data_IF_728464994819
#
_entry.id   IF_728464994819
#
_cell.length_a   1.000
_cell.length_b   1.000
_cell.length_c   1.000
_cell.angle_alpha   90.00
_cell.angle_beta   90.00
_cell.angle_gamma   90.00
#
_symmetry.space_group_name_H-M   'P 1'
#
loop_
_entity.id
_entity.type
_entity.pdbx_description
1 polymer ?
#
# COMPACT_ATOMS: atom_id res chain seq x y z
N UNK A 1 -12.93 -2.04 22.25
CA UNK A 1 -13.43 -2.55 20.59
C UNK A 1 -12.90 -1.80 20.03
N UNK A 2 -11.45 -1.97 19.17
CA UNK A 2 -11.11 -1.87 17.92
C UNK A 2 -11.61 -1.78 16.40
N UNK A 3 -12.09 -2.40 16.89
CA UNK A 3 -13.28 -2.91 15.26
C UNK A 3 -13.82 -1.87 14.25
N UNK A 4 -14.18 -0.95 15.33
CA UNK A 4 -14.92 0.49 14.24
C UNK A 4 -13.73 0.95 13.59
N UNK A 5 -12.72 1.13 14.19
CA UNK A 5 -11.33 2.14 14.14
C UNK A 5 -10.75 1.41 12.84
N UNK A 6 -10.61 -0.09 12.83
CA UNK A 6 -10.21 -0.30 11.42
C UNK A 6 -11.44 -0.36 10.57
N UNK A 7 -12.65 -1.11 10.71
CA UNK A 7 -13.33 -0.52 9.73
C UNK A 7 -13.25 0.90 9.45
N UNK A 8 -13.36 2.27 9.98
CA UNK A 8 -12.85 3.36 9.47
C UNK A 8 -12.07 3.35 8.63
N UNK A 9 -10.84 2.86 9.23
CA UNK A 9 -9.45 2.97 8.43
C UNK A 9 -9.91 2.77 6.73
N UNK A 10 -10.24 1.28 6.82
CA UNK A 10 -10.63 0.36 5.63
C UNK A 10 -11.89 1.16 4.42
N UNK A 11 -12.30 1.79 5.25
CA UNK A 11 -14.17 1.99 4.39
C UNK A 11 -13.70 2.99 3.12
N UNK A 12 -12.81 3.86 3.93
CA UNK A 12 -12.83 5.37 2.65
C UNK A 12 -11.23 5.40 1.91
N UNK A 13 -10.70 3.98 2.28
CA UNK A 13 -8.93 3.03 1.44
C UNK A 13 -9.22 3.21 0.11
N UNK A 14 -8.61 3.62 -1.07
CA UNK A 14 -8.60 2.75 -2.31
C UNK A 14 -7.39 2.09 -2.22
N UNK A 15 -7.71 1.09 -3.01
CA UNK A 15 -6.44 0.03 -2.95
C UNK A 15 -5.16 0.50 -4.08
N UNK A 16 -4.07 0.65 -3.60
CA UNK A 16 -3.18 0.20 -4.69
C UNK A 16 -3.54 -0.72 -5.99
N UNK A 17 -3.76 -0.38 -7.09
CA UNK A 17 -3.48 -1.29 -8.11
C UNK A 17 -2.39 -2.11 -8.91
N UNK A 18 -1.82 -2.76 -8.12
CA UNK A 18 -0.17 -3.55 -8.81
C UNK A 18 -0.65 -4.14 -10.35
N UNK A 19 -1.58 -4.96 -10.26
CA UNK A 19 -1.59 -5.49 -11.78
C UNK A 19 -3.17 -5.33 -12.05
N UNK A 20 -3.42 -4.61 -13.56
CA UNK A 20 -4.53 -5.77 -13.87
C UNK A 20 -4.44 -5.23 -15.35
N UNK A 21 -6.07 -5.62 -15.90
CA UNK A 21 -6.43 -4.97 -17.31
C UNK A 21 -5.89 -3.34 -17.59
N UNK A 22 -5.19 -3.45 -18.48
CA UNK A 22 -4.48 -1.80 -19.31
C UNK A 22 -3.47 -1.23 -18.41
N UNK A 23 -3.12 -1.78 -17.47
CA UNK A 23 -1.81 -1.82 -16.34
C UNK A 23 0.03 -1.91 -17.45
N UNK A 24 0.02 -0.43 -17.99
CA UNK A 24 1.41 -0.52 -18.54
C UNK A 24 2.40 -0.98 -18.44
N UNK A 25 3.09 -0.46 -16.78
CA UNK A 25 4.23 -0.84 -15.71
C UNK A 25 3.31 -1.42 -14.79
N UNK A 26 3.46 -2.66 -14.46
CA UNK A 26 2.65 -3.41 -13.39
C UNK A 26 3.72 -3.49 -12.23
N UNK A 27 3.46 -3.86 -11.11
CA UNK A 27 3.98 -3.93 -9.99
C UNK A 27 4.74 -5.30 -10.15
N UNK A 28 5.71 -5.43 -9.45
CA UNK A 28 6.35 -6.69 -10.16
C UNK A 28 6.09 -7.81 -8.93
N UNK A 29 5.87 -9.20 -9.36
CA UNK A 29 5.64 -10.13 -8.54
C UNK A 29 6.59 -10.66 -8.10
N UNK A 30 6.14 -11.14 -7.21
CA UNK A 30 7.69 -12.22 -6.53
C UNK A 30 7.71 -11.98 -5.06
N UNK A 31 7.11 -11.44 -4.59
CA UNK A 31 6.52 -10.82 -2.96
C UNK A 31 5.13 -10.59 -2.65
N UNK A 32 4.71 -11.16 -1.28
CA UNK A 32 2.99 -10.63 -0.71
C UNK A 32 3.53 -9.29 -0.48
N UNK A 33 2.12 -8.47 -0.81
CA UNK A 33 1.96 -7.08 0.01
C UNK A 33 1.90 -7.13 1.26
N UNK A 34 2.49 -6.30 2.08
CA UNK A 34 2.71 -6.10 3.73
C UNK A 34 0.99 -6.30 4.09
N UNK A 35 -0.04 -5.18 3.50
CA UNK A 35 -1.52 -6.07 3.66
C UNK A 35 -2.05 -5.98 2.33
N UNK A 36 -2.91 -6.97 1.93
CA UNK A 36 -3.25 -7.29 0.59
C UNK A 36 -4.77 -6.54 0.49
N UNK A 37 -5.30 -6.63 -0.51
CA UNK A 37 -6.43 -6.51 -0.44
C UNK A 37 -6.99 -7.52 -1.80
N UNK A 38 -8.44 -8.17 -1.68
CA UNK A 38 -8.81 -9.22 -2.57
C UNK A 38 -9.99 -8.46 -3.24
N UNK A 39 -9.78 -8.60 -4.86
CA UNK A 39 -10.62 -7.97 -5.88
C UNK A 39 -11.84 -8.81 -5.80
N UNK A 40 -13.06 -8.27 -6.50
CA UNK A 40 -13.80 -9.19 -6.66
C UNK A 40 -14.07 -10.40 -7.76
N UNK A 41 -14.24 -11.40 -7.69
CA UNK A 41 -13.80 -12.52 -9.00
C UNK A 41 -14.04 -11.78 -10.19
N UNK A 42 -14.99 -10.97 -10.40
CA UNK A 42 -15.19 -10.68 -12.00
C UNK A 42 -14.15 -9.57 -12.34
N UNK A 43 -13.49 -8.90 -11.91
CA UNK A 43 -12.58 -8.08 -12.26
C UNK A 43 -10.74 -8.36 -12.04
N UNK A 44 -10.84 -9.38 -10.62
CA UNK A 44 -9.41 -10.02 -10.57
C UNK A 44 -8.31 -9.56 -10.82
N UNK A 45 -8.19 -8.07 -10.33
CA UNK A 45 -6.87 -7.16 -10.02
C UNK A 45 -6.27 -7.92 -8.95
N UNK A 46 -4.65 -7.59 -9.47
CA UNK A 46 -3.83 -7.49 -8.22
C UNK A 46 -4.12 -5.98 -7.47
N UNK A 47 -4.70 -6.36 -6.15
CA UNK A 47 -4.48 -5.32 -4.75
C UNK A 47 -3.46 -5.12 -3.98
N UNK A 48 -3.65 -4.07 -3.55
CA UNK A 48 -2.93 -3.99 -2.33
C UNK A 48 -2.85 -2.54 -1.41
N UNK A 49 -3.01 -3.19 -0.35
CA UNK A 49 -2.76 -1.68 0.75
C UNK A 49 -1.86 -0.96 1.29
N UNK A 50 -1.03 -1.97 1.21
CA UNK A 50 0.35 -1.52 1.89
C UNK A 50 1.76 -2.69 1.76
N UNK A 51 2.48 -2.44 0.56
CA UNK A 51 3.49 -3.15 -0.44
C UNK A 51 5.17 -2.20 0.18
N UNK A 52 5.99 -2.90 -0.01
CA UNK A 52 7.68 -2.66 0.15
C UNK A 52 8.13 -3.28 -1.08
N UNK A 53 9.28 -2.74 -1.38
CA UNK A 53 10.01 -2.39 -2.04
C UNK A 53 11.38 -1.78 -2.55
N UNK A 54 12.54 -2.39 -2.87
CA UNK A 54 13.97 -1.88 -3.13
C UNK A 54 13.55 -1.00 -4.30
N UNK A 55 14.19 0.21 -3.88
CA UNK A 55 14.22 1.55 -5.55
C UNK A 55 15.58 1.70 -4.95
N UNK A 56 16.89 1.59 -6.13
CA UNK A 56 17.99 1.65 -5.78
C UNK A 56 18.46 1.04 -4.47
N UNK A 57 18.86 1.93 -3.95
CA UNK A 57 20.09 1.41 -3.02
C UNK A 57 19.29 1.55 -1.39
N UNK A 58 17.68 2.27 -1.34
CA UNK A 58 16.98 2.03 -0.45
C UNK A 58 15.56 1.17 -0.50
N UNK A 59 14.59 1.28 0.65
CA UNK A 59 13.56 0.84 0.18
C UNK A 59 12.45 1.75 0.41
N UNK A 60 10.99 1.09 -0.11
CA UNK A 60 10.17 1.82 0.00
C UNK A 60 8.86 1.07 0.61
N UNK A 61 8.23 1.95 1.44
CA UNK A 61 6.91 1.21 1.65
C UNK A 61 6.10 2.15 1.26
N UNK A 62 5.12 1.70 0.68
CA UNK A 62 3.70 2.87 0.29
C UNK A 62 2.23 2.36 1.02
N UNK A 63 1.88 3.19 1.81
CA UNK A 63 0.91 2.68 2.27
C UNK A 63 -0.30 3.59 1.77
N UNK A 64 -1.83 3.19 1.25
CA UNK A 64 -2.90 3.70 0.68
C UNK A 64 -3.88 3.99 2.15
N UNK A 65 -3.39 4.03 3.31
CA UNK A 65 -4.19 3.85 4.18
C UNK A 65 -4.36 5.41 4.95
N UNK A 66 -5.13 6.08 5.11
CA UNK A 66 -4.93 7.06 5.53
C UNK A 66 -4.13 7.08 7.15
N UNK A 67 -2.65 7.39 7.58
CA UNK A 67 -2.18 7.04 8.60
C UNK A 67 -1.64 8.41 9.30
N UNK A 68 -1.83 9.75 8.68
CA UNK A 68 -1.66 10.94 8.74
C UNK A 68 -2.54 11.93 9.33
N UNK A 69 -3.87 11.52 9.38
CA UNK A 69 -5.12 12.72 9.70
C UNK A 69 -5.40 11.96 11.27
N UNK A 70 -6.00 13.02 12.00
CA UNK A 70 -6.57 13.02 13.30
C UNK A 70 -5.65 12.05 14.07
N UNK A 71 -4.54 11.71 13.97
CA UNK A 71 -3.87 10.56 14.57
C UNK A 71 -4.25 10.45 16.91
N UNK A 72 -4.43 11.30 17.16
CA UNK A 72 -5.00 11.19 18.51
C UNK A 72 -6.42 10.66 18.83
N UNK A 73 -7.38 10.67 17.80
CA UNK A 73 -8.46 10.09 17.99
C UNK A 73 -8.29 8.75 17.72
N UNK A 74 -7.91 8.39 16.63
CA UNK A 74 -7.72 7.39 15.28
C UNK A 74 -6.59 6.58 15.87
N UNK A 75 -6.82 5.39 17.42
CA UNK A 75 -5.69 4.90 18.42
C UNK A 75 -4.95 3.88 16.89
N UNK A 76 -6.16 3.07 16.25
CA UNK A 76 -5.58 2.31 15.68
C UNK A 76 -4.36 2.55 14.19
N UNK A 77 -4.99 3.83 13.30
CA UNK A 77 -3.90 4.29 12.62
C UNK A 77 -2.60 4.71 12.89
N UNK A 78 -2.99 5.49 14.22
CA UNK A 78 -2.10 5.98 15.19
C UNK A 78 -0.66 4.53 15.14
N UNK A 79 -1.27 3.68 15.65
CA UNK A 79 -0.71 2.16 16.21
C UNK A 79 -0.19 1.71 14.73
N UNK A 80 -0.70 1.40 13.77
CA UNK A 80 -0.34 1.04 12.66
C UNK A 80 0.95 1.86 12.19
N UNK A 81 0.62 2.67 11.80
CA UNK A 81 1.83 3.66 11.01
C UNK A 81 3.04 4.02 12.24
N UNK A 82 3.20 3.50 13.71
CA UNK A 82 4.24 3.60 14.41
C UNK A 82 4.78 2.36 13.92
N UNK A 83 3.77 1.12 13.83
CA UNK A 83 4.69 -0.60 13.54
C UNK A 83 5.35 -0.25 12.19
N UNK A 84 4.75 0.42 11.38
CA UNK A 84 5.19 0.59 9.86
C UNK A 84 6.55 1.39 10.11
N UNK A 85 6.49 2.44 10.46
CA UNK A 85 7.41 3.05 10.52
C UNK A 85 8.87 1.97 11.33
N UNK A 86 8.55 1.21 12.29
CA UNK A 86 9.46 0.55 13.06
C UNK A 86 9.68 -0.16 12.32
N UNK A 87 8.93 -1.34 11.76
CA UNK A 87 9.69 -2.08 10.44
C UNK A 87 10.50 -1.45 9.88
N UNK A 88 9.83 -0.15 8.86
CA UNK A 88 11.09 0.63 8.00
C UNK A 88 11.96 0.57 8.55
N UNK A 89 12.50 0.56 9.88
CA UNK A 89 13.47 1.32 10.13
C UNK A 89 14.48 0.12 10.94
N UNK A 90 14.12 -0.93 10.50
CA UNK A 90 14.14 -2.38 11.20
C UNK A 90 15.64 -2.99 10.30
N UNK A 91 16.56 -3.40 10.62
CA UNK A 91 17.27 -4.49 9.35
C UNK A 91 16.97 -5.88 9.71
N UNK A 92 17.65 -6.47 8.77
CA UNK A 92 17.85 -6.47 7.21
C UNK A 92 16.09 -6.13 6.85
N UNK A 93 16.50 -5.81 5.06
CA UNK A 93 15.17 -5.31 4.45
C UNK A 93 14.87 -6.88 3.77
N UNK A 94 13.45 -7.01 4.42
CA UNK A 94 12.86 -8.20 3.89
C UNK A 94 12.16 -8.31 2.24
N UNK A 95 12.25 -7.40 1.47
CA UNK A 95 11.60 -7.16 0.30
C UNK A 95 11.91 -7.41 -0.68
N UNK A 96 11.72 -8.26 -1.32
CA UNK A 96 12.15 -9.36 -2.36
C UNK A 96 11.64 -8.76 -3.69
N UNK A 97 11.27 -7.41 -3.84
CA UNK A 97 10.44 -7.12 -5.16
C UNK A 97 11.63 -6.00 -5.32
N UNK A 98 12.16 -5.37 -6.18
CA UNK A 98 12.86 -4.07 -6.51
C UNK A 98 11.85 -3.66 -7.78
N UNK A 99 12.19 -2.61 -7.85
CA UNK A 99 11.08 -1.59 -8.39
C UNK A 99 11.63 -0.35 -8.99
N UNK A 100 11.40 0.25 -10.13
CA UNK A 100 12.15 1.08 -10.85
C UNK A 100 11.40 2.63 -10.31
N UNK A 101 12.08 3.58 -10.40
CA UNK A 101 11.57 4.71 -9.94
C UNK A 101 10.06 4.99 -11.11
N UNK A 102 10.46 4.77 -12.13
CA UNK A 102 8.94 4.59 -13.44
C UNK A 102 8.37 4.00 -13.04
N UNK A 103 8.31 2.50 -12.72
CA UNK A 103 7.66 1.78 -11.96
C UNK A 103 6.90 2.42 -10.54
N UNK A 104 7.30 2.99 -9.63
CA UNK A 104 6.39 3.60 -8.52
C UNK A 104 5.73 4.61 -8.86
N UNK A 105 6.24 5.65 -9.95
CA UNK A 105 5.36 6.50 -9.92
C UNK A 105 4.61 6.23 -10.75
N UNK A 106 4.21 5.43 -11.54
CA UNK A 106 3.29 4.45 -12.19
C UNK A 106 2.25 4.29 -11.21
N UNK A 107 2.67 3.36 -10.22
CA UNK A 107 1.56 3.02 -9.01
C UNK A 107 1.16 4.53 -8.44
N UNK A 108 1.80 5.26 -7.95
CA UNK A 108 1.37 6.50 -7.74
C UNK A 108 0.39 7.83 -8.37
N UNK A 109 0.25 7.38 -9.55
CA UNK A 109 -0.33 8.13 -10.72
C UNK A 109 -1.64 7.09 -11.05
N UNK A 110 -1.28 6.72 -10.82
CA UNK A 110 -2.87 5.25 -11.00
C UNK A 110 -3.55 5.40 -9.82
N UNK A 111 -2.73 5.66 -8.77
CA UNK A 111 -3.62 5.64 -7.23
C UNK A 111 -4.71 6.98 -7.41
N UNK A 112 -3.41 7.92 -7.63
CA UNK A 112 -4.05 9.50 -7.95
C UNK A 112 -5.53 9.80 -8.78
N UNK A 113 -5.23 9.45 -9.74
CA UNK A 113 -5.79 9.50 -11.05
C UNK A 113 -7.51 8.76 -10.58
N UNK A 114 -7.40 7.81 -9.70
CA UNK A 114 -8.70 6.73 -9.17
C UNK A 114 -9.55 8.01 -8.34
N UNK A 115 -8.81 8.69 -7.60
CA UNK A 115 -9.58 9.88 -6.81
C UNK A 115 -10.71 10.67 -7.79
N UNK A 116 -10.22 11.11 -9.09
CA UNK A 116 -10.23 12.24 -9.91
C UNK A 116 -12.13 11.87 -10.26
N UNK A 117 -12.02 10.99 -10.19
CA UNK A 117 -14.20 10.34 -10.16
C UNK A 117 -15.08 10.56 -9.50
#
# INVERSE_FOLDING_TARGET
>A
DTTWQWHELLTHTRPLLLEGWGVAEPWPRGDRPVVAAIDDWNTNRRLALVVEARVGRGRVLVAALDLTTDLDRRVVARQLRHSLLRYLSSEPSEAKVTVTAEQLRALLQRWAETTAV
#
